data_IF_821230770952
#
_entry.id   IF_821230770952
#
_cell.length_a   1.000
_cell.length_b   1.000
_cell.length_c   1.000
_cell.angle_alpha   90.00
_cell.angle_beta   90.00
_cell.angle_gamma   90.00
#
_symmetry.space_group_name_H-M   'P 1'
#
loop_
_entity.id
_entity.type
_entity.pdbx_description
1 polymer ?
#
# COMPACT_ATOMS: atom_id res chain seq x y z
N UNK A 1 34.97 33.13 -44.47
CA UNK A 1 34.05 32.07 -43.84
C UNK A 1 34.22 31.82 -42.51
N UNK A 2 33.30 32.15 -41.78
CA UNK A 2 33.04 32.11 -40.44
C UNK A 2 33.36 30.62 -39.85
N UNK A 3 33.81 30.42 -38.65
CA UNK A 3 34.08 29.62 -37.60
C UNK A 3 32.66 28.10 -38.46
N UNK A 4 32.49 26.60 -38.03
CA UNK A 4 31.19 26.47 -38.19
C UNK A 4 30.62 26.35 -36.73
N UNK A 5 29.43 26.99 -36.13
CA UNK A 5 28.94 27.15 -34.59
C UNK A 5 29.37 25.61 -34.16
N UNK A 6 29.78 25.19 -32.97
CA UNK A 6 29.80 24.37 -31.42
C UNK A 6 28.42 23.51 -31.74
N UNK A 7 29.30 22.07 -32.15
CA UNK A 7 28.23 21.24 -31.82
C UNK A 7 27.29 21.59 -30.82
N UNK A 8 25.81 21.57 -31.06
CA UNK A 8 24.68 22.13 -29.92
C UNK A 8 25.09 20.78 -29.29
N UNK A 9 25.30 20.34 -28.05
CA UNK A 9 25.21 18.98 -26.65
C UNK A 9 23.66 18.99 -26.34
N UNK A 10 23.03 17.88 -26.93
CA UNK A 10 22.09 17.19 -26.83
C UNK A 10 22.31 16.51 -25.34
N UNK A 11 21.30 17.14 -24.26
CA UNK A 11 21.35 16.25 -23.01
C UNK A 11 20.05 15.66 -22.81
N UNK A 12 20.11 14.51 -22.49
CA UNK A 12 19.08 13.47 -22.26
C UNK A 12 17.95 14.16 -21.20
N UNK A 13 16.93 13.48 -21.06
CA UNK A 13 16.40 14.26 -19.75
C UNK A 13 16.84 13.04 -18.70
N UNK A 14 16.84 13.69 -17.52
CA UNK A 14 16.74 12.87 -15.87
C UNK A 14 15.55 12.00 -16.11
N UNK A 15 15.96 10.41 -15.91
CA UNK A 15 15.28 9.26 -15.49
C UNK A 15 13.83 9.66 -14.96
N UNK A 16 12.14 9.64 -14.64
CA UNK A 16 11.42 9.48 -14.25
C UNK A 16 11.40 8.19 -13.65
N UNK A 17 10.88 8.30 -12.11
CA UNK A 17 10.16 6.83 -11.54
C UNK A 17 9.10 6.42 -12.13
N UNK A 18 8.94 4.88 -12.64
CA UNK A 18 7.81 4.35 -13.06
C UNK A 18 6.59 4.55 -12.51
N UNK A 19 5.29 4.33 -13.05
CA UNK A 19 4.11 3.97 -12.24
C UNK A 19 3.71 5.17 -11.57
N UNK A 20 4.16 6.61 -11.81
CA UNK A 20 4.02 7.75 -11.29
C UNK A 20 5.16 7.60 -9.42
N UNK A 21 5.77 7.03 -9.34
CA UNK A 21 6.02 6.52 -8.12
C UNK A 21 7.10 7.76 -7.47
N UNK A 22 7.18 8.08 -6.22
CA UNK A 22 8.17 9.29 -5.54
C UNK A 22 9.18 8.76 -6.33
N UNK A 23 10.13 10.23 -6.00
CA UNK A 23 11.82 9.95 -6.69
C UNK A 23 12.72 9.39 -5.70
N UNK A 24 11.95 9.46 -4.57
CA UNK A 24 12.47 8.43 -3.44
C UNK A 24 11.72 7.49 -2.73
N UNK A 25 11.83 6.34 -2.86
CA UNK A 25 11.12 5.23 -2.34
C UNK A 25 11.88 3.93 -1.94
N UNK A 26 11.77 3.37 -0.86
CA UNK A 26 12.39 2.19 -0.57
C UNK A 26 11.75 0.99 -1.09
N UNK A 27 12.12 0.26 -1.67
CA UNK A 27 11.85 -1.07 -2.22
C UNK A 27 12.42 -2.43 -1.70
N UNK A 28 11.80 -3.87 -1.68
CA UNK A 28 12.13 -4.36 -0.95
C UNK A 28 13.74 -4.93 -1.70
N UNK A 29 15.02 -5.35 -0.94
CA UNK A 29 16.44 -5.88 -1.06
C UNK A 29 15.80 -7.00 -1.52
N UNK A 30 17.09 -7.21 -2.61
CA UNK A 30 17.15 -8.59 -2.63
C UNK A 30 18.33 -9.79 -1.98
N UNK A 31 18.02 -11.17 -1.77
CA UNK A 31 19.65 -11.97 -1.03
C UNK A 31 19.87 -12.25 -1.91
N UNK A 32 20.48 -13.07 -1.96
CA UNK A 32 22.48 -13.45 -2.58
C UNK A 32 21.79 -14.05 -3.72
N UNK A 33 20.69 -14.94 -3.70
CA UNK A 33 19.62 -16.02 -5.14
C UNK A 33 19.40 -14.94 -5.82
N UNK A 34 19.87 -13.35 -6.06
CA UNK A 34 18.57 -12.29 -5.86
C UNK A 34 17.00 -12.24 -6.06
N UNK A 35 16.68 -12.86 -5.40
CA UNK A 35 15.57 -13.05 -4.83
C UNK A 35 14.72 -11.77 -4.29
N UNK A 36 14.09 -11.18 -4.57
CA UNK A 36 13.42 -10.29 -3.11
C UNK A 36 12.43 -10.82 -2.18
N UNK A 37 13.29 -9.69 -1.47
CA UNK A 37 12.79 -10.00 0.33
C UNK A 37 11.44 -9.49 0.55
N UNK A 38 10.12 -9.55 0.04
CA UNK A 38 8.78 -9.48 0.55
C UNK A 38 8.30 -9.99 1.66
N UNK A 39 7.12 -9.11 1.95
CA UNK A 39 6.37 -10.05 2.98
C UNK A 39 5.31 -11.45 2.55
N UNK A 40 5.68 -11.98 1.38
CA UNK A 40 5.08 -12.90 1.01
C UNK A 40 6.26 -14.29 0.74
N UNK A 41 7.78 -13.82 1.16
CA UNK A 41 8.25 -14.90 1.21
C UNK A 41 8.37 -15.68 2.62
N UNK A 42 8.51 -17.24 1.64
CA UNK A 42 8.80 -18.21 2.60
C UNK A 42 7.58 -18.41 3.00
N UNK A 43 6.36 -18.38 2.79
CA UNK A 43 4.66 -18.85 3.14
C UNK A 43 4.92 -20.58 3.59
N UNK A 44 4.47 -20.36 4.75
CA UNK A 44 2.92 -21.66 4.43
C UNK A 44 2.11 -21.79 3.30
N UNK A 45 1.30 -23.77 3.37
CA UNK A 45 0.68 -23.01 2.48
C UNK A 45 -0.89 -22.06 3.19
N UNK A 46 -1.13 -21.89 4.43
CA UNK A 46 -2.15 -21.58 4.99
C UNK A 46 -1.86 -19.88 4.78
N UNK A 47 -0.47 -19.32 4.85
CA UNK A 47 -0.11 -18.74 4.97
C UNK A 47 -0.33 -17.85 3.34
N UNK A 48 -0.17 -18.42 2.51
CA UNK A 48 -0.43 -18.48 1.28
C UNK A 48 -1.35 -18.12 0.87
N UNK A 49 -2.50 -19.17 1.26
CA UNK A 49 -3.84 -18.92 0.69
C UNK A 49 -4.29 -17.33 1.32
N UNK A 50 -3.94 -17.12 2.76
CA UNK A 50 -4.62 -15.95 3.11
C UNK A 50 -4.09 -15.27 2.40
N UNK A 51 -2.68 -14.81 1.86
CA UNK A 51 -2.33 -13.30 1.10
C UNK A 51 -2.87 -13.36 0.09
N UNK A 52 -3.20 -14.62 -0.51
CA UNK A 52 -3.49 -15.05 -1.86
C UNK A 52 -5.16 -14.31 -2.02
N UNK A 53 -5.87 -14.02 -0.52
CA UNK A 53 -7.17 -13.47 -0.40
C UNK A 53 -7.31 -12.45 0.62
N UNK A 54 -5.92 -11.94 0.69
CA UNK A 54 -6.03 -10.65 0.93
C UNK A 54 -5.53 -9.62 0.06
N UNK A 55 -4.91 -10.19 -1.50
CA UNK A 55 -4.45 -9.77 -2.38
C UNK A 55 -5.82 -9.15 -3.26
N UNK A 56 -6.39 -10.56 -3.36
CA UNK A 56 -8.03 -10.19 -4.02
C UNK A 56 -8.76 -9.24 -3.29
N UNK A 57 -8.65 -9.03 -2.15
CA UNK A 57 -9.55 -8.35 -1.27
C UNK A 57 -8.77 -6.68 -1.58
N UNK A 58 -7.72 -6.20 -1.59
CA UNK A 58 -6.81 -5.39 -1.79
C UNK A 58 -7.70 -4.75 -3.36
N UNK A 59 -7.56 -5.89 -4.25
CA UNK A 59 -8.01 -5.58 -5.52
C UNK A 59 -9.54 -5.31 -5.84
N UNK A 60 -10.60 -6.26 -5.37
CA UNK A 60 -12.11 -5.75 -5.46
C UNK A 60 -12.36 -4.51 -4.59
N UNK A 61 -11.09 -3.80 -3.12
CA UNK A 61 -11.41 -2.25 -3.15
C UNK A 61 -11.01 -1.26 -4.01
N UNK A 62 -9.67 -1.41 -4.83
CA UNK A 62 -9.12 -0.43 -5.25
C UNK A 62 -9.18 -0.50 -6.71
N UNK A 63 -9.91 -1.65 -7.23
CA UNK A 63 -9.41 -1.43 -8.90
C UNK A 63 -11.13 -1.43 -9.22
N UNK A 64 -11.73 -0.08 -9.30
CA UNK A 64 -12.89 -0.24 -9.82
C UNK A 64 -13.43 0.59 -10.86
N UNK A 65 -14.85 0.67 -11.19
CA UNK A 65 -15.44 1.11 -12.26
C UNK A 65 -15.76 -0.48 -13.23
N UNK A 66 -16.94 -0.68 -13.97
CA UNK A 66 -17.45 -0.75 -14.77
C UNK A 66 -16.52 -2.60 -15.23
N UNK A 67 -15.57 -2.13 -16.03
CA UNK A 67 -14.35 -3.24 -16.62
C UNK A 67 -13.81 -4.22 -15.57
N UNK A 68 -13.96 -3.98 -14.42
CA UNK A 68 -13.46 -4.52 -13.15
C UNK A 68 -14.28 -5.14 -12.13
N UNK A 69 -16.02 -5.41 -12.19
CA UNK A 69 -17.11 -5.95 -12.22
C UNK A 69 -16.25 -7.20 -11.41
N UNK A 70 -15.70 -7.91 -12.28
CA UNK A 70 -15.69 -9.56 -12.44
C UNK A 70 -14.73 -9.94 -11.47
N UNK A 71 -13.94 -8.65 -10.38
CA UNK A 71 -13.18 -8.96 -9.33
C UNK A 71 -13.84 -9.00 -8.14
N UNK A 72 -14.92 -8.21 -8.23
CA UNK A 72 -16.03 -8.65 -7.22
C UNK A 72 -16.41 -9.64 -7.05
N UNK A 73 -17.29 -10.02 -8.59
CA UNK A 73 -18.09 -11.41 -8.28
C UNK A 73 -16.69 -12.13 -8.47
N UNK A 74 -15.67 -12.51 -8.58
CA UNK A 74 -14.80 -13.65 -8.40
C UNK A 74 -14.33 -13.98 -7.10
N UNK A 75 -13.89 -12.75 -6.62
CA UNK A 75 -13.83 -12.87 -4.89
C UNK A 75 -14.65 -12.84 -4.11
N UNK A 76 -16.19 -12.80 -4.22
CA UNK A 76 -17.08 -12.95 -3.67
C UNK A 76 -17.41 -14.56 -3.70
N UNK A 77 -17.62 -14.87 -4.95
CA UNK A 77 -17.93 -16.90 -5.78
C UNK A 77 -16.84 -17.50 -4.98
N UNK A 78 -15.39 -17.06 -4.71
CA UNK A 78 -14.42 -17.61 -3.90
C UNK A 78 -14.29 -17.99 -2.43
N UNK A 79 -15.36 -16.58 -1.69
CA UNK A 79 -15.55 -16.65 -0.50
C UNK A 79 -16.64 -17.27 -0.07
N UNK A 80 -17.70 -17.59 -0.50
CA UNK A 80 -18.65 -18.13 -0.33
C UNK A 80 -18.63 -19.54 -0.58
N UNK A 81 -17.96 -20.14 -1.55
CA UNK A 81 -17.83 -21.34 -1.82
C UNK A 81 -16.21 -21.91 -0.91
N UNK A 82 -16.02 -20.99 -0.25
CA UNK A 82 -14.49 -21.86 0.53
C UNK A 82 -14.58 -21.30 1.91
N UNK A 83 -16.33 -21.42 2.09
CA UNK A 83 -16.27 -20.02 3.98
C UNK A 83 -15.51 -21.05 4.72
N UNK A 84 -15.27 -22.41 5.04
CA UNK A 84 -15.56 -23.50 6.01
C UNK A 84 -13.74 -23.48 5.95
N UNK A 85 -13.15 -23.82 4.35
CA UNK A 85 -11.90 -24.17 4.91
C UNK A 85 -10.93 -22.72 4.73
N UNK A 86 -11.07 -21.44 4.49
CA UNK A 86 -11.06 -19.82 4.65
C UNK A 86 -10.92 -20.06 5.97
N UNK A 87 -11.89 -20.35 6.96
CA UNK A 87 -12.26 -20.22 8.40
C UNK A 87 -10.98 -21.00 9.10
N UNK A 88 -10.89 -22.27 8.34
CA UNK A 88 -9.93 -23.84 9.27
C UNK A 88 -8.63 -22.61 8.68
N UNK A 89 -8.06 -21.94 7.75
CA UNK A 89 -6.75 -21.71 7.62
C UNK A 89 -6.87 -20.45 8.39
N UNK A 90 -7.71 -19.71 9.04
CA UNK A 90 -7.65 -18.75 9.81
C UNK A 90 -7.33 -18.65 10.94
N UNK A 91 -8.23 -19.95 11.82
CA UNK A 91 -8.02 -20.33 12.66
C UNK A 91 -6.55 -21.46 12.99
N UNK A 92 -6.02 -21.48 12.25
CA UNK A 92 -3.98 -22.34 11.88
C UNK A 92 -2.91 -21.67 12.15
N UNK A 93 -3.67 -20.46 11.42
CA UNK A 93 -2.22 -19.11 11.59
C UNK A 93 -2.55 -18.63 13.00
N UNK A 94 -3.91 -18.50 13.47
CA UNK A 94 -3.65 -17.79 14.95
C UNK A 94 -3.33 -18.85 16.06
N UNK A 95 -3.45 -20.05 15.63
CA UNK A 95 -2.73 -21.50 16.94
C UNK A 95 -1.50 -21.34 16.01
N UNK A 96 -0.76 -20.71 15.05
CA UNK A 96 1.00 -20.41 14.98
C UNK A 96 1.12 -19.64 15.42
N UNK A 97 0.30 -18.26 15.82
CA UNK A 97 0.64 -17.13 16.33
C UNK A 97 0.98 -17.42 17.88
N UNK A 98 -0.37 -17.71 18.44
CA UNK A 98 -0.43 -18.47 19.73
C UNK A 98 0.98 -19.42 20.39
N UNK A 99 1.59 -20.47 19.31
CA UNK A 99 2.29 -21.20 19.97
C UNK A 99 3.97 -20.42 19.76
N UNK A 100 3.81 -19.51 18.92
CA UNK A 100 5.16 -18.26 18.69
C UNK A 100 5.55 -17.44 19.97
N UNK A 101 4.53 -16.76 20.48
CA UNK A 101 4.15 -16.12 21.17
C UNK A 101 3.44 -16.16 22.81
N UNK A 102 4.43 -16.07 23.87
CA UNK A 102 4.06 -16.25 24.83
C UNK A 102 2.74 -15.69 25.70
N UNK A 103 2.86 -14.11 25.25
CA UNK A 103 1.39 -13.23 25.39
C UNK A 103 0.86 -13.02 24.16
N UNK A 104 -0.95 -13.59 24.72
CA UNK A 104 -1.76 -13.45 23.74
C UNK A 104 -1.90 -12.10 23.12
N UNK A 105 -1.35 -11.24 23.57
CA UNK A 105 -1.79 -9.96 23.35
C UNK A 105 -0.93 -9.53 22.37
N UNK A 106 0.62 -10.10 22.36
CA UNK A 106 1.75 -9.99 21.42
C UNK A 106 1.45 -10.60 20.02
N UNK A 107 0.50 -12.26 20.31
CA UNK A 107 0.69 -12.76 19.19
C UNK A 107 -0.81 -12.25 18.79
N UNK A 108 -1.58 -11.44 19.15
CA UNK A 108 -2.42 -10.73 18.52
C UNK A 108 -1.50 -9.44 17.64
N UNK A 109 -1.05 -8.63 18.52
CA UNK A 109 -0.03 -7.62 17.84
C UNK A 109 0.81 -8.07 16.23
N UNK A 110 1.54 -9.39 16.81
CA UNK A 110 2.26 -9.70 15.69
C UNK A 110 1.72 -9.96 14.52
N UNK A 111 0.30 -10.75 14.86
CA UNK A 111 -0.22 -11.15 13.40
C UNK A 111 -0.95 -9.76 12.67
N UNK A 112 -1.39 -9.03 13.64
CA UNK A 112 -2.54 -7.73 12.79
C UNK A 112 -1.29 -6.72 11.87
N UNK A 113 0.26 -6.67 12.66
CA UNK A 113 1.10 -6.03 11.67
C UNK A 113 1.53 -6.82 10.56
N UNK A 114 2.10 -8.05 10.85
CA UNK A 114 1.97 -9.14 9.31
C UNK A 114 0.95 -8.56 8.58
N UNK A 115 -0.72 -8.81 8.94
CA UNK A 115 -1.84 -8.45 7.91
C UNK A 115 -1.85 -7.25 7.07
N UNK A 116 -1.26 -5.96 8.19
CA UNK A 116 -1.25 -4.73 7.56
C UNK A 116 0.07 -4.65 6.57
N UNK A 117 1.39 -5.32 6.97
CA UNK A 117 2.02 -5.80 6.12
C UNK A 117 1.92 -5.89 4.38
N UNK A 118 0.56 -6.99 4.15
CA UNK A 118 0.90 -8.01 2.99
C UNK A 118 -0.52 -6.72 3.03
N UNK A 119 -1.44 -6.40 2.90
CA UNK A 119 -2.70 -5.09 2.26
C UNK A 119 -1.71 -4.14 2.28
N UNK A 120 -0.54 -3.73 2.87
CA UNK A 120 0.36 -2.46 2.36
C UNK A 120 0.96 -2.93 0.99
N UNK A 121 1.04 -4.11 0.89
CA UNK A 121 1.90 -4.59 -0.38
C UNK A 121 1.37 -4.52 -1.61
N UNK A 122 0.18 -5.09 -1.62
CA UNK A 122 -0.87 -5.39 -2.77
C UNK A 122 -1.21 -3.84 -2.73
N UNK A 123 -1.64 -2.80 -1.84
CA UNK A 123 -2.25 -2.02 -2.10
C UNK A 123 -1.43 -0.66 -2.76
N UNK A 124 -0.10 -0.81 -3.15
CA UNK A 124 1.31 0.09 -3.77
C UNK A 124 0.66 0.34 -4.75
N UNK A 125 0.46 1.76 -4.66
CA UNK A 125 -0.17 2.34 -6.13
C UNK A 125 0.28 2.50 -6.84
N UNK A 126 1.75 3.08 -7.37
CA UNK A 126 2.35 2.42 -8.71
C UNK A 126 2.29 1.22 -9.64
N UNK A 127 2.23 0.01 -8.76
CA UNK A 127 1.67 -1.57 -9.24
C UNK A 127 0.41 -1.65 -9.91
N UNK A 128 -0.46 -0.68 -9.48
CA UNK A 128 -1.81 -0.39 -9.12
C UNK A 128 -2.46 -1.06 -10.86
N UNK A 129 -2.45 -0.57 -11.77
CA UNK A 129 -2.96 -0.69 -12.99
C UNK A 129 -2.51 -2.24 -13.30
N UNK A 130 -1.35 -2.69 -13.16
CA UNK A 130 -0.91 -4.20 -13.73
C UNK A 130 -1.56 -5.10 -13.10
N UNK A 131 -1.70 -4.97 -11.30
CA UNK A 131 -2.29 -5.34 -9.98
C UNK A 131 -3.46 -5.84 -10.56
N UNK A 132 -4.68 -4.52 -11.19
CA UNK A 132 -5.92 -4.27 -11.64
C UNK A 132 -6.23 -5.66 -12.50
N UNK A 133 -5.51 -5.37 -13.72
CA UNK A 133 -5.22 -6.34 -14.96
C UNK A 133 -5.32 -7.74 -14.11
N UNK A 134 -4.36 -8.20 -14.03
CA UNK A 134 -3.71 -9.67 -13.09
C UNK A 134 -5.02 -9.64 -12.23
N UNK A 135 -5.44 -9.14 -11.19
CA UNK A 135 -7.06 -9.45 -10.79
C UNK A 135 -8.13 -9.97 -11.30
N UNK A 136 -8.06 -9.42 -12.27
CA UNK A 136 -9.86 -9.39 -13.39
C UNK A 136 -9.16 -10.87 -14.41
N UNK A 137 -7.71 -10.73 -14.57
CA UNK A 137 -7.65 -12.15 -15.63
C UNK A 137 -7.91 -13.82 -14.69
N UNK A 138 -7.36 -13.15 -12.97
CA UNK A 138 -7.52 -14.49 -11.72
C UNK A 138 -9.12 -14.62 -11.94
N UNK A 139 -10.07 -13.00 -11.67
CA UNK A 139 -11.39 -13.37 -11.52
C UNK A 139 -12.30 -14.14 -12.55
N UNK A 140 -11.68 -13.90 -13.74
CA UNK A 140 -12.25 -14.44 -14.51
C UNK A 140 -11.94 -15.78 -14.75
N UNK A 141 -10.81 -16.53 -14.71
CA UNK A 141 -10.59 -17.94 -14.14
C UNK A 141 -11.43 -18.23 -13.10
N UNK A 142 -11.24 -18.15 -12.05
CA UNK A 142 -12.10 -18.25 -11.01
C UNK A 142 -14.06 -18.22 -11.15
N UNK A 143 -14.43 -17.47 -11.49
CA UNK A 143 -15.98 -17.33 -12.25
C UNK A 143 -16.20 -18.63 -13.34
N UNK A 144 -15.25 -18.74 -14.42
CA UNK A 144 -15.03 -20.39 -14.86
C UNK A 144 -15.08 -21.82 -14.57
N UNK A 145 -14.23 -21.48 -13.31
CA UNK A 145 -13.92 -23.16 -12.32
C UNK A 145 -14.94 -23.32 -11.72
N UNK A 146 -15.65 -24.49 -11.58
CA UNK A 146 -16.23 -25.39 -10.97
C UNK A 146 -15.62 -26.00 -9.85
N UNK A 147 -15.88 -26.27 -8.61
CA UNK A 147 -15.75 -27.05 -7.90
C UNK A 147 -14.17 -26.35 -7.44
N UNK A 148 -14.15 -24.78 -7.03
CA UNK A 148 -12.89 -24.30 -6.95
C UNK A 148 -12.61 -24.79 -4.98
N UNK A 149 -11.31 -25.30 -5.08
CA UNK A 149 -10.42 -25.44 -3.73
C UNK A 149 -10.04 -24.45 -3.40
N UNK A 150 -9.83 -23.97 -2.35
CA UNK A 150 -9.33 -22.49 -1.80
C UNK A 150 -7.69 -22.67 -1.92
N UNK A 151 -7.55 -23.36 -1.42
CA UNK A 151 -5.53 -23.45 -0.96
C UNK A 151 -5.07 -24.31 -2.71
N UNK A 152 -5.94 -25.05 -3.38
CA UNK A 152 -5.25 -25.34 -4.66
C UNK A 152 -5.07 -23.92 -5.59
N UNK A 153 -6.37 -23.45 -5.86
CA UNK A 153 -6.43 -21.97 -6.48
C UNK A 153 -5.58 -21.14 -5.96
N UNK A 154 -5.38 -20.42 -4.97
CA UNK A 154 -4.67 -19.83 -4.07
C UNK A 154 -3.33 -20.45 -4.56
N UNK A 155 -2.80 -21.48 -4.57
CA UNK A 155 -1.29 -22.06 -4.70
C UNK A 155 -1.43 -21.86 -6.53
N UNK A 156 -1.84 -22.10 -7.34
CA UNK A 156 -1.85 -21.76 -9.14
C UNK A 156 -1.99 -20.61 -9.07
N UNK A 157 -2.59 -19.40 -8.66
CA UNK A 157 -2.55 -18.33 -8.88
C UNK A 157 -1.21 -17.23 -8.43
N UNK A 158 -0.94 -17.37 -6.84
CA UNK A 158 -0.65 -16.96 -5.76
C UNK A 158 0.33 -15.82 -6.66
N UNK A 159 1.52 -16.32 -7.28
CA UNK A 159 2.32 -15.68 -7.91
C UNK A 159 2.49 -15.14 -9.03
N UNK A 160 0.99 -15.27 -9.77
CA UNK A 160 0.17 -13.68 -10.57
C UNK A 160 0.33 -13.00 -10.01
N UNK A 161 -0.40 -12.60 -8.61
CA UNK A 161 -0.80 -11.53 -7.77
C UNK A 161 0.78 -10.89 -7.95
N UNK A 162 1.52 -11.81 -7.14
CA UNK A 162 3.04 -11.12 -7.32
C UNK A 162 3.53 -10.17 -8.21
N UNK A 163 3.47 -10.57 -9.25
CA UNK A 163 3.95 -10.38 -10.67
C UNK A 163 4.70 -8.72 -11.02
N UNK A 164 2.82 -8.09 -10.85
CA UNK A 164 3.18 -6.78 -10.92
C UNK A 164 3.96 -6.05 -10.20
N UNK A 165 3.92 -6.34 -8.91
CA UNK A 165 4.96 -5.22 -8.18
C UNK A 165 6.35 -6.08 -8.14
N UNK A 166 6.78 -7.30 -8.63
CA UNK A 166 8.26 -7.22 -8.72
C UNK A 166 8.81 -7.23 -10.25
N UNK A 167 7.60 -6.80 -10.95
CA UNK A 167 7.73 -5.78 -12.44
C UNK A 167 8.66 -4.41 -11.83
N UNK A 168 7.35 -3.76 -11.17
CA UNK A 168 7.49 -2.59 -11.01
C UNK A 168 8.56 -2.49 -9.76
N UNK A 169 9.09 -3.14 -8.78
CA UNK A 169 10.39 -3.31 -8.28
C UNK A 169 11.43 -3.19 -9.29
N UNK A 170 11.44 -3.90 -9.94
CA UNK A 170 12.74 -4.27 -11.01
C UNK A 170 12.78 -2.89 -12.29
N UNK A 171 11.72 -2.31 -12.58
CA UNK A 171 11.72 -0.67 -13.28
C UNK A 171 11.93 0.32 -12.05
N UNK A 172 12.37 -0.14 -11.19
CA UNK A 172 12.06 1.18 -9.94
C UNK A 172 14.28 1.00 -9.53
N UNK A 173 14.34 -0.01 -9.59
CA UNK A 173 15.73 -0.44 -9.60
C UNK A 173 16.43 0.18 -10.78
N UNK A 174 15.99 0.22 -11.83
CA UNK A 174 16.55 0.26 -13.32
C UNK A 174 16.14 1.72 -12.86
N UNK A 175 15.27 2.69 -12.61
CA UNK A 175 15.45 4.23 -12.25
C UNK A 175 15.89 4.55 -11.48
N UNK A 176 16.75 4.19 -10.20
CA UNK A 176 17.60 4.20 -9.25
C UNK A 176 18.56 4.44 -10.09
N UNK A 177 19.11 3.52 -10.64
CA UNK A 177 20.45 3.47 -11.45
C UNK A 177 20.95 4.16 -12.35
N UNK A 178 19.99 4.27 -13.27
CA UNK A 178 19.98 5.37 -14.56
C UNK A 178 19.52 6.78 -13.58
N UNK A 179 18.84 6.74 -13.36
CA UNK A 179 19.20 8.52 -12.64
C UNK A 179 20.19 8.43 -11.55
N UNK A 180 21.05 7.91 -11.11
CA UNK A 180 22.19 8.00 -10.54
C UNK A 180 22.88 8.20 -11.59
N UNK A 181 23.06 7.57 -12.26
CA UNK A 181 24.11 8.20 -13.40
C UNK A 181 24.03 9.74 -14.25
N UNK A 182 22.99 10.01 -14.34
CA UNK A 182 22.52 10.91 -14.67
C UNK A 182 22.98 12.07 -14.07
N UNK A 183 22.42 12.17 -12.94
CA UNK A 183 23.03 12.79 -11.78
C UNK A 183 24.63 13.31 -11.30
N UNK A 184 24.94 12.26 -11.73
CA UNK A 184 26.50 12.18 -11.95
C UNK A 184 27.42 12.19 -12.91
N UNK A 185 26.46 12.78 -14.00
CA UNK A 185 27.35 13.12 -15.41
C UNK A 185 26.61 14.91 -15.69
N UNK A 186 25.51 15.22 -14.93
CA UNK A 186 24.79 16.42 -15.39
C UNK A 186 24.21 17.12 -14.08
N UNK A 187 24.09 16.70 -13.26
CA UNK A 187 23.31 16.88 -12.22
C UNK A 187 23.86 18.33 -11.41
N UNK A 188 25.68 18.50 -11.70
CA UNK A 188 26.06 19.69 -11.36
C UNK A 188 25.47 20.92 -11.83
N UNK A 189 25.74 20.84 -13.17
CA UNK A 189 25.08 21.44 -14.56
C UNK A 189 23.95 21.73 -14.58
N UNK A 190 23.20 21.21 -14.67
CA UNK A 190 21.19 20.76 -15.14
C UNK A 190 20.54 20.21 -13.88
N UNK A 191 20.95 19.79 -12.88
CA UNK A 191 19.99 19.22 -11.39
C UNK A 191 19.18 20.03 -10.95
N UNK A 192 19.51 21.20 -10.83
CA UNK A 192 18.34 22.27 -10.47
C UNK A 192 17.31 22.62 -10.74
N UNK A 193 17.04 22.13 -12.31
CA UNK A 193 16.20 22.09 -13.41
C UNK A 193 15.02 21.04 -12.99
N UNK A 194 15.57 19.65 -12.58
CA UNK A 194 15.48 18.69 -12.45
C UNK A 194 14.67 17.99 -11.05
N UNK A 195 13.26 18.16 -10.74
CA UNK A 195 12.46 17.69 -9.93
C UNK A 195 12.86 16.93 -8.76
N UNK A 196 13.15 16.10 -10.08
CA UNK A 196 14.11 14.28 -9.00
C UNK A 196 15.55 14.53 -8.74
N UNK A 197 16.09 15.32 -9.25
CA UNK A 197 17.31 15.94 -8.96
C UNK A 197 17.55 16.79 -7.53
N UNK A 198 16.49 17.70 -6.96
CA UNK A 198 16.67 17.99 -6.11
C UNK A 198 15.95 17.38 -5.01
N UNK A 199 14.87 16.32 -5.57
CA UNK A 199 14.49 15.63 -3.95
C UNK A 199 15.53 14.69 -3.22
N UNK A 200 16.38 14.38 -4.68
CA UNK A 200 17.40 13.43 -4.28
C UNK A 200 18.20 13.93 -3.02
N UNK A 201 19.13 15.04 -3.55
CA UNK A 201 19.35 16.20 -2.78
C UNK A 201 18.82 16.95 -1.33
N UNK A 202 17.64 17.12 -1.45
CA UNK A 202 17.39 17.39 -0.20
C UNK A 202 17.19 16.29 1.12
N UNK A 203 16.52 14.86 0.18
CA UNK A 203 16.75 13.81 1.41
C UNK A 203 18.27 13.34 1.73
N UNK A 204 19.09 13.72 0.76
CA UNK A 204 20.46 13.10 1.34
C UNK A 204 20.69 14.67 1.97
N UNK A 205 20.70 16.00 2.27
CA UNK A 205 20.98 16.99 3.32
C UNK A 205 20.13 16.75 4.12
N UNK A 206 19.12 15.76 4.44
CA UNK A 206 18.10 14.93 5.63
C UNK A 206 18.45 14.30 6.46
N UNK A 207 19.09 13.62 5.91
CA UNK A 207 20.05 12.11 6.33
C UNK A 207 21.75 12.45 6.43
N UNK A 208 21.76 13.75 6.25
CA UNK A 208 23.59 14.05 6.72
C UNK A 208 23.49 14.73 8.17
N UNK A 209 24.37 13.91 9.11
CA UNK A 209 24.74 14.46 10.33
C UNK A 209 24.77 15.65 10.39
N UNK A 210 24.13 16.20 11.55
CA UNK A 210 24.63 18.22 11.46
C UNK A 210 25.69 18.03 12.44
N UNK A 211 26.76 18.52 11.87
CA UNK A 211 27.79 18.71 12.92
C UNK A 211 27.83 19.91 13.11
N UNK A 212 27.63 20.49 14.54
CA UNK A 212 26.92 21.76 15.08
C UNK A 212 28.80 21.98 15.74
N UNK A 213 29.48 22.76 14.93
CA UNK A 213 31.19 23.27 15.90
C UNK A 213 30.74 24.04 16.88
N UNK A 214 29.76 23.77 17.29
CA UNK A 214 30.45 24.67 18.93
C UNK A 214 30.90 24.05 19.73
N UNK A 215 32.10 25.33 20.19
CA UNK A 215 33.65 24.92 21.12
C UNK A 215 33.37 23.78 21.79
N UNK A 216 34.46 22.53 21.85
CA UNK A 216 34.98 22.05 22.71
C UNK A 216 34.35 20.66 23.05
N UNK A 217 33.56 20.19 22.23
CA UNK A 217 32.75 18.88 22.96
C UNK A 217 31.52 18.07 21.25
N UNK A 218 32.27 17.63 20.47
CA UNK A 218 31.59 16.49 19.54
C UNK A 218 30.55 15.49 20.22
N UNK A 219 29.32 16.17 20.32
CA UNK A 219 28.49 15.45 20.16
C UNK A 219 28.01 14.82 18.87
N UNK A 220 28.07 13.92 18.41
CA UNK A 220 27.25 13.75 17.07
C UNK A 220 25.98 13.43 17.66
N UNK A 221 24.90 14.41 17.55
CA UNK A 221 23.74 14.28 18.01
C UNK A 221 23.09 14.22 16.39
N UNK A 222 22.33 13.24 16.39
CA UNK A 222 21.59 12.71 15.29
C UNK A 222 20.00 13.40 15.66
N UNK A 223 19.93 14.63 14.47
CA UNK A 223 18.34 14.93 14.69
C UNK A 223 17.24 14.06 14.83
N UNK A 224 17.23 13.39 15.99
CA UNK A 224 15.96 13.56 16.68
C UNK A 224 14.45 14.85 16.35
N UNK A 225 14.66 14.34 15.28
CA UNK A 225 12.84 15.06 15.07
C UNK A 225 12.29 14.93 16.48
N UNK A 226 12.05 16.32 17.22
CA UNK A 226 11.54 16.12 18.73
C UNK A 226 9.97 15.87 18.03
N UNK A 227 9.60 14.44 18.24
CA UNK A 227 8.21 14.06 18.04
C UNK A 227 7.69 14.32 19.70
N UNK A 228 6.94 15.54 19.40
CA UNK A 228 6.39 15.55 20.63
C UNK A 228 5.21 14.06 21.04
N UNK A 229 5.75 13.61 22.18
CA UNK A 229 4.92 12.46 22.58
C UNK A 229 4.24 13.15 23.13
N UNK A 230 2.76 12.60 22.40
CA UNK A 230 1.56 12.47 23.36
C UNK A 230 1.38 11.03 23.64
N UNK A 231 1.12 11.04 25.25
CA UNK A 231 1.39 10.01 26.11
C UNK A 231 -0.38 9.47 26.44
N UNK A 232 -0.60 8.05 25.49
CA UNK A 232 -1.87 7.86 26.35
C UNK A 232 -2.29 7.94 27.80
N UNK A 233 -3.13 8.11 28.57
CA UNK A 233 -3.38 8.28 29.84
C UNK A 233 -3.91 7.16 30.36
N UNK A 234 -4.17 6.38 29.36
CA UNK A 234 -4.98 4.74 30.03
C UNK A 234 -4.03 3.63 29.95
N UNK A 235 -3.29 3.80 29.26
CA UNK A 235 -1.84 2.96 28.74
C UNK A 235 -0.69 3.09 29.29
N UNK A 236 -0.45 4.28 29.16
CA UNK A 236 1.38 4.52 29.21
C UNK A 236 1.98 4.73 27.88
N UNK A 237 1.60 4.28 27.09
CA UNK A 237 1.98 4.13 25.63
C UNK A 237 2.32 5.20 24.84
N UNK A 238 3.62 5.83 24.21
CA UNK A 238 3.38 6.93 23.13
C UNK A 238 2.82 6.44 21.89
N UNK A 239 1.83 7.73 21.96
CA UNK A 239 0.90 8.05 20.53
C UNK A 239 1.47 8.82 19.46
N UNK A 240 1.55 7.31 18.30
CA UNK A 240 2.72 8.38 17.41
C UNK A 240 1.49 9.56 16.80
N UNK A 241 2.42 10.36 16.58
CA UNK A 241 1.80 11.88 16.26
C UNK A 241 2.02 11.95 15.11
N UNK A 242 1.71 12.21 13.70
CA UNK A 242 2.00 12.53 12.23
C UNK A 242 2.10 14.38 12.81
N UNK A 243 3.28 14.51 12.49
CA UNK A 243 3.19 16.29 12.49
C UNK A 243 2.26 16.83 10.86
N UNK A 244 1.66 17.41 11.60
CA UNK A 244 0.66 18.26 10.50
C UNK A 244 0.88 19.43 9.90
N UNK A 245 1.18 19.18 8.88
CA UNK A 245 1.99 20.64 7.63
C UNK A 245 0.70 21.59 8.21
N UNK A 246 1.32 22.45 9.24
CA UNK A 246 0.67 23.66 9.18
C UNK A 246 -0.12 24.79 7.87
N UNK A 247 1.04 24.65 7.13
CA UNK A 247 0.69 25.71 5.79
C UNK A 247 -0.29 24.74 4.44
N UNK A 248 -0.55 23.67 5.36
CA UNK A 248 -2.30 23.29 4.00
C UNK A 248 -3.15 23.00 4.84
N UNK A 249 -4.00 23.83 4.48
CA UNK A 249 -5.37 24.20 5.04
C UNK A 249 -6.26 23.44 4.36
N UNK A 250 -6.04 21.77 4.88
CA UNK A 250 -7.42 21.24 4.45
C UNK A 250 -8.23 21.25 5.49
N UNK A 251 -9.68 21.78 4.58
CA UNK A 251 -10.83 21.45 5.23
C UNK A 251 -11.28 20.30 5.46
N UNK A 252 -11.75 19.89 6.85
CA UNK A 252 -12.57 18.14 6.84
C UNK A 252 -13.62 18.52 5.99
N UNK A 253 -13.74 17.07 5.55
CA UNK A 253 -14.88 17.03 4.82
C UNK A 253 -15.55 16.18 5.28
N UNK A 254 -16.82 16.53 6.36
CA UNK A 254 -17.06 16.31 7.35
C UNK A 254 -18.62 15.82 6.49
N UNK A 255 -18.37 14.42 6.03
CA UNK A 255 -20.43 13.48 5.33
C UNK A 255 -20.89 13.43 6.49
N UNK A 256 -22.15 13.97 6.21
CA UNK A 256 -23.39 13.81 7.27
C UNK A 256 -23.38 12.29 7.52
N UNK A 257 -23.58 11.63 8.66
CA UNK A 257 -24.11 10.57 8.99
C UNK A 257 -25.08 10.60 8.33
N UNK A 258 -25.88 9.71 7.27
CA UNK A 258 -27.18 9.42 7.59
C UNK A 258 -27.85 8.87 8.74
N UNK A 259 -29.01 9.61 9.06
CA UNK A 259 -29.71 9.54 10.30
C UNK A 259 -30.89 8.21 9.97
N UNK A 260 -30.33 6.98 10.42
CA UNK A 260 -31.21 6.13 10.44
C UNK A 260 -32.53 6.48 11.72
N UNK A 261 -33.59 7.36 10.88
CA UNK A 261 -34.27 7.07 11.66
C UNK A 261 -35.19 5.95 11.58
N UNK A 262 -35.68 5.40 12.26
CA UNK A 262 -36.52 4.09 12.64
C UNK A 262 -37.76 4.81 12.07
N UNK A 263 -38.65 4.01 10.96
CA UNK A 263 -39.54 3.56 11.51
C UNK A 263 -40.48 3.44 12.54
N UNK A 264 -40.85 4.56 13.11
CA UNK A 264 -42.17 3.95 14.16
C UNK A 264 -43.22 3.51 13.53
N UNK A 265 -43.55 2.05 13.81
CA UNK A 265 -44.98 1.85 12.71
C UNK A 265 -45.90 1.73 13.81
N UNK A 266 -46.62 2.43 13.45
CA UNK A 266 -47.65 2.80 14.35
C UNK A 266 -48.85 2.79 13.81
N UNK A 267 -50.58 2.00 13.49
CA UNK A 267 -51.41 1.68 12.41
C UNK A 267 -52.19 3.17 13.18
N UNK A 268 -52.57 4.01 12.73
CA UNK A 268 -53.56 4.76 13.09
C UNK A 268 -54.93 4.35 12.46
N UNK A 269 -56.29 3.95 13.11
CA UNK A 269 -57.06 3.69 13.31
C UNK A 269 -57.80 4.35 12.19
N UNK A 270 -58.54 4.05 11.15
CA UNK A 270 -59.97 4.77 10.17
C UNK A 270 -60.55 5.20 11.18
N UNK A 271 -60.85 6.88 10.64
CA UNK A 271 -62.51 7.18 11.49
C UNK A 271 -62.78 8.24 10.11
N UNK A 272 -63.67 7.17 9.11
CA UNK A 272 -64.93 8.16 8.46
C UNK A 272 -65.54 9.08 8.74
N UNK A 273 -65.86 10.30 8.52
CA UNK A 273 -66.81 11.11 8.27
C UNK A 273 -67.24 11.43 7.16
N UNK A 274 -68.70 10.84 7.55
CA UNK A 274 -69.50 11.27 5.90
C UNK A 274 -70.50 12.96 6.75
N UNK A 275 -70.58 13.21 5.42
CA UNK A 275 -70.80 14.49 5.52
C UNK A 275 -71.33 15.77 4.45
N UNK A 276 -72.50 15.46 4.03
CA UNK A 276 -73.18 15.71 2.90
C UNK A 276 -73.53 17.09 2.63
N UNK A 277 -74.26 17.68 1.17
CA UNK A 277 -75.04 18.67 1.16
C UNK A 277 -73.68 20.06 0.34
N UNK A 278 -73.89 20.46 -0.56
CA UNK A 278 -74.97 21.22 -1.15
C UNK A 278 -74.68 21.37 -2.82
#
# INVERSE_FOLDING_TARGET
PPPPPPPVEVIPLRPVPPGGAAYIMEIPGKDLLGQRQTVNRNLTDDERTWHFRSAWNVAALNCLGPRYEPILQGYSAYLQNNERDLRRVNERIDAEYRKEFRDRREAIMARETQMTSVYNFFALPPARASFCQTALDISNRALATTDMDAAGFAAANFALFEQPFDTFFTEYETYQRESAAWDAQYGERYGQSQPGYVAVQEARAARAPVITLDGVGATLSTPAAEQTRVIDPDTGAPIPVVPVDETRTSQPIVQPIPNDAGEDDTPQGTVQSTGTAN
#
